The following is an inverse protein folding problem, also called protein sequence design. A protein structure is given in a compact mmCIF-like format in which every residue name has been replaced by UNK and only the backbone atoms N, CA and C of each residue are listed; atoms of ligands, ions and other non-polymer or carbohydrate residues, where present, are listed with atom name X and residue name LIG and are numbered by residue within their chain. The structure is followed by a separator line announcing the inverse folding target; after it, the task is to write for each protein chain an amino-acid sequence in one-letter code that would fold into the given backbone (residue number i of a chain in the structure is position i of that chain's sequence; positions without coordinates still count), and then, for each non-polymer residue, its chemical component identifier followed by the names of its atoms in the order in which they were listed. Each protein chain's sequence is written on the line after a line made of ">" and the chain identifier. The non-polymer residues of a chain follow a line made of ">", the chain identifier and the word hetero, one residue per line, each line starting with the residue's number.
data_IF_081264277876
#
_entry.id   IF_081264277876
#
_cell.length_a   1.000
_cell.length_b   1.000
_cell.length_c   1.000
_cell.angle_alpha   90.00
_cell.angle_beta   90.00
_cell.angle_gamma   90.00
#
_symmetry.space_group_name_H-M   'P 1'
#
loop_
_entity.id
_entity.type
_entity.pdbx_description
1 polymer ?
#
# COMPACT_ATOMS: atom_id res chain seq x y z
N UNK A 1 1.29 -13.86 -6.31
CA UNK A 1 2.15 -14.95 -6.13
C UNK A 1 1.87 -15.58 -7.83
N UNK A 2 0.67 -14.90 -8.35
CA UNK A 2 0.94 -15.39 -9.59
C UNK A 2 -0.43 -16.23 -9.54
N UNK A 3 -1.27 -16.44 -10.91
CA UNK A 3 -1.99 -17.61 -11.14
C UNK A 3 -0.94 -19.20 -11.36
N UNK A 4 -0.18 -19.31 -11.48
CA UNK A 4 0.12 -21.03 -11.70
C UNK A 4 0.43 -21.26 -10.30
N UNK A 5 1.07 -20.68 -9.39
CA UNK A 5 1.04 -21.22 -7.48
C UNK A 5 -0.16 -21.06 -7.20
N UNK A 6 -0.74 -20.06 -7.32
CA UNK A 6 -2.04 -20.08 -6.73
C UNK A 6 -3.20 -21.75 -7.08
N UNK A 7 -3.05 -22.17 -8.56
CA UNK A 7 -3.48 -22.65 -8.86
C UNK A 7 -2.91 -24.32 -8.73
N UNK A 8 -1.45 -24.19 -8.54
CA UNK A 8 -0.98 -25.41 -7.73
C UNK A 8 -1.59 -25.60 -6.01
N UNK A 9 -1.04 -24.73 -5.15
CA UNK A 9 -1.73 -24.58 -3.89
C UNK A 9 -3.25 -25.16 -3.83
N UNK A 10 -3.84 -24.12 -4.70
CA UNK A 10 -5.74 -24.40 -4.52
C UNK A 10 -5.85 -26.06 -4.85
N UNK A 11 -5.26 -26.94 -6.16
CA UNK A 11 -5.36 -27.77 -6.83
C UNK A 11 -4.72 -29.34 -5.16
N UNK A 12 -4.10 -28.86 -5.37
CA UNK A 12 -3.11 -30.20 -4.41
C UNK A 12 -3.36 -29.75 -2.99
N UNK A 13 -3.87 -28.46 -2.31
CA UNK A 13 -3.80 -28.02 -0.86
C UNK A 13 -2.39 -28.55 0.20
N UNK A 14 -1.41 -28.85 -0.67
CA UNK A 14 -0.38 -28.32 0.13
C UNK A 14 0.07 -27.63 1.27
N UNK A 15 1.09 -27.86 2.07
CA UNK A 15 1.50 -26.95 3.14
C UNK A 15 2.59 -26.26 2.24
N UNK A 16 3.03 -24.89 2.66
CA UNK A 16 4.39 -24.43 1.97
C UNK A 16 4.91 -23.72 3.69
N UNK A 17 6.13 -23.38 3.62
CA UNK A 17 6.71 -22.56 4.47
C UNK A 17 6.78 -21.15 4.23
N UNK A 18 6.92 -20.52 5.13
CA UNK A 18 6.83 -18.88 5.16
C UNK A 18 7.96 -18.63 4.57
N UNK A 19 9.33 -19.20 4.45
CA UNK A 19 10.05 -18.67 3.53
C UNK A 19 9.88 -18.69 2.07
N UNK A 20 8.95 -20.06 1.96
CA UNK A 20 8.24 -20.43 0.67
C UNK A 20 7.62 -19.05 0.06
N UNK A 21 6.63 -18.98 1.37
CA UNK A 21 5.95 -17.92 0.76
C UNK A 21 6.20 -16.63 0.74
N UNK A 22 7.24 -15.64 1.70
CA UNK A 22 7.80 -15.32 1.21
C UNK A 22 8.57 -14.79 0.06
N UNK A 23 9.48 -15.71 -0.47
CA UNK A 23 9.91 -16.13 -2.34
C UNK A 23 9.30 -15.69 -3.46
N UNK A 24 7.70 -15.77 -2.98
CA UNK A 24 6.87 -16.10 -4.06
C UNK A 24 5.92 -14.81 -3.41
N UNK A 25 6.48 -13.85 -2.78
CA UNK A 25 5.49 -12.70 -2.35
C UNK A 25 3.81 -12.67 -2.04
N UNK A 26 4.04 -13.87 -1.02
CA UNK A 26 2.72 -13.84 -0.44
C UNK A 26 2.62 -13.32 0.55
N UNK A 27 3.94 -13.28 1.67
CA UNK A 27 4.21 -12.49 2.75
C UNK A 27 4.99 -11.90 2.37
N UNK A 28 5.40 -10.12 3.24
CA UNK A 28 6.02 -9.10 2.63
C UNK A 28 7.08 -9.54 3.23
N UNK A 29 7.04 -9.97 4.16
CA UNK A 29 8.21 -10.36 4.74
C UNK A 29 8.39 -11.52 5.82
N UNK A 30 8.90 -12.25 6.44
CA UNK A 30 9.52 -13.57 7.56
C UNK A 30 10.43 -13.16 8.77
N UNK A 31 9.72 -12.81 9.62
CA UNK A 31 10.16 -12.32 10.91
C UNK A 31 10.45 -13.69 11.93
N UNK A 32 11.55 -13.55 13.38
CA UNK A 32 11.23 -14.33 14.41
C UNK A 32 9.91 -13.87 14.89
N UNK A 33 9.40 -14.81 15.95
CA UNK A 33 8.14 -14.70 16.37
C UNK A 33 8.68 -13.15 17.04
N UNK A 34 9.25 -13.19 17.84
CA UNK A 34 9.20 -11.63 19.01
C UNK A 34 9.81 -10.36 17.80
N UNK A 35 10.20 -10.66 17.08
CA UNK A 35 10.26 -9.28 15.85
C UNK A 35 9.14 -8.86 14.60
N UNK A 36 8.17 -10.00 15.29
CA UNK A 36 6.85 -9.56 14.28
C UNK A 36 6.44 -8.80 14.95
N UNK A 37 5.66 -8.44 15.74
CA UNK A 37 4.91 -7.03 16.28
C UNK A 37 5.27 -6.10 16.27
N UNK A 38 6.88 -5.31 16.79
CA UNK A 38 7.65 -4.39 16.99
C UNK A 38 7.82 -4.38 15.30
N UNK A 39 7.93 -4.57 14.62
CA UNK A 39 8.09 -4.50 12.35
C UNK A 39 6.76 -4.18 12.54
N UNK A 40 5.32 -4.71 12.66
CA UNK A 40 4.08 -4.25 12.47
C UNK A 40 3.51 -3.22 12.94
N UNK A 41 3.94 -2.93 13.92
CA UNK A 41 3.92 -1.87 14.79
C UNK A 41 4.48 -0.38 14.14
N UNK A 42 5.56 -0.42 13.49
CA UNK A 42 7.01 0.26 13.03
C UNK A 42 6.22 0.81 11.81
N UNK A 43 5.74 -0.37 10.59
CA UNK A 43 4.90 -0.33 9.42
C UNK A 43 3.93 0.75 9.45
N UNK A 44 2.83 0.13 10.50
CA UNK A 44 1.64 1.09 11.21
C UNK A 44 1.98 2.49 11.33
N UNK A 45 3.03 2.65 12.18
CA UNK A 45 3.54 3.93 12.49
C UNK A 45 3.78 5.01 11.09
N UNK A 46 4.62 4.06 10.56
CA UNK A 46 5.10 4.93 9.11
C UNK A 46 3.70 5.27 8.29
N UNK A 47 2.89 4.43 8.10
CA UNK A 47 1.41 4.91 7.97
C UNK A 47 0.80 5.62 8.55
N UNK A 48 0.75 5.89 9.74
CA UNK A 48 -0.37 6.75 10.44
C UNK A 48 0.47 8.09 10.17
N UNK A 49 1.50 8.43 10.17
CA UNK A 49 2.34 9.42 10.03
C UNK A 49 2.43 10.06 8.38
N UNK A 50 1.43 9.58 7.37
CA UNK A 50 1.49 9.60 6.18
C UNK A 50 -0.19 10.67 6.32
N UNK A 51 -0.15 10.90 4.72
CA UNK A 51 -1.71 11.87 4.40
C UNK A 51 -2.38 11.13 4.87
N UNK A 52 -3.52 11.03 5.75
CA UNK A 52 -4.44 9.93 5.68
C UNK A 52 -4.87 10.16 4.54
N UNK A 53 -5.85 11.02 4.51
CA UNK A 53 -6.68 11.47 3.03
C UNK A 53 -5.85 10.83 1.39
N UNK A 54 -4.73 10.96 0.99
CA UNK A 54 -4.56 9.92 0.19
C UNK A 54 -3.93 8.60 0.40
N UNK A 55 -3.92 8.11 1.59
CA UNK A 55 -3.57 6.75 2.14
C UNK A 55 -5.63 5.92 1.69
N UNK A 56 -6.68 7.01 2.25
CA UNK A 56 -7.60 6.34 2.35
C UNK A 56 -8.43 6.28 0.60
N UNK A 57 -7.59 7.27 0.16
CA UNK A 57 -7.74 7.28 -1.74
C UNK A 57 -7.30 6.27 -2.10
N UNK A 58 -5.81 5.69 -1.69
CA UNK A 58 -4.91 4.75 -2.27
C UNK A 58 -5.52 3.40 -2.06
N UNK A 59 -5.81 3.31 -1.02
CA UNK A 59 -6.85 2.13 -0.56
C UNK A 59 -7.87 1.77 -1.53
N UNK A 60 -8.90 2.57 -1.81
CA UNK A 60 -10.14 2.57 -2.56
C UNK A 60 -10.17 2.19 -4.41
N UNK A 61 -8.73 2.85 -4.65
CA UNK A 61 -8.28 2.85 -6.05
C UNK A 61 -7.53 1.25 -6.52
N UNK A 62 -6.62 1.06 -5.54
CA UNK A 62 -6.31 -0.50 -5.58
C UNK A 62 -7.29 -1.69 -5.15
N UNK A 63 -8.30 -1.41 -4.68
CA UNK A 63 -9.72 -2.34 -4.49
C UNK A 63 -10.39 -2.04 -6.01
N UNK A 64 -10.67 -0.94 -6.47
CA UNK A 64 -11.63 -1.11 -7.45
C UNK A 64 -11.25 -1.08 -8.77
N UNK A 65 -9.46 -1.03 -8.87
CA UNK A 65 -9.08 -1.15 -10.56
C UNK A 65 -8.91 -2.63 -10.53
N UNK A 66 -8.82 -3.73 -9.89
CA UNK A 66 -9.10 -5.23 -10.13
C UNK A 66 -10.02 -5.21 -11.08
N UNK A 67 -11.13 -4.56 -11.43
CA UNK A 67 -12.37 -4.85 -12.27
C UNK A 67 -12.53 -3.46 -13.14
N UNK A 68 -11.68 -2.65 -13.46
CA UNK A 68 -11.55 -1.40 -14.36
C UNK A 68 -10.42 -2.19 -15.48
N UNK A 69 -11.46 -1.60 -16.97
CA UNK A 69 -9.92 -1.66 -18.25
C UNK A 69 -9.03 -0.42 -17.81
N UNK A 70 -8.02 -0.62 -18.69
CA UNK A 70 -6.94 0.26 -18.74
C UNK A 70 -7.06 2.11 -18.55
N UNK A 71 -7.92 2.07 -19.36
CA UNK A 71 -8.30 3.89 -20.29
C UNK A 71 -9.30 3.94 -18.22
N UNK A 72 -10.10 3.33 -17.84
CA UNK A 72 -11.21 3.64 -16.94
C UNK A 72 -10.07 3.94 -15.35
N UNK A 73 -9.05 2.94 -15.27
CA UNK A 73 -8.05 2.82 -14.22
C UNK A 73 -7.47 4.30 -14.28
N UNK A 74 -6.84 4.58 -15.79
CA UNK A 74 -6.13 5.81 -15.95
C UNK A 74 -6.95 7.30 -15.10
N UNK A 75 -8.21 7.11 -15.62
CA UNK A 75 -9.21 8.30 -15.80
C UNK A 75 -9.02 8.71 -14.03
N UNK A 76 -9.83 7.46 -13.56
CA UNK A 76 -10.14 7.28 -12.25
C UNK A 76 -9.01 7.78 -11.48
N UNK A 77 -7.72 7.24 -11.52
CA UNK A 77 -6.81 7.25 -10.75
C UNK A 77 -6.27 8.85 -10.95
N UNK A 78 -6.15 9.63 -12.34
CA UNK A 78 -6.36 11.25 -12.46
C UNK A 78 -7.24 12.08 -11.75
N UNK A 79 -9.04 11.26 -11.72
CA UNK A 79 -9.46 11.74 -10.80
C UNK A 79 -9.24 12.02 -8.88
N UNK A 80 -8.74 10.68 -9.16
CA UNK A 80 -8.52 10.30 -7.33
C UNK A 80 -7.20 11.83 -6.90
N UNK A 81 -6.14 11.39 -7.72
CA UNK A 81 -5.23 12.52 -7.66
C UNK A 81 -5.27 14.11 -7.59
N UNK A 82 -6.27 14.54 -8.45
CA UNK A 82 -6.39 15.57 -8.61
C UNK A 82 -7.63 16.44 -7.24
N UNK A 83 -8.75 15.43 -6.92
CA UNK A 83 -8.92 15.75 -5.21
C UNK A 83 -7.82 15.85 -4.56
N UNK A 84 -6.68 14.71 -4.08
CA UNK A 84 -6.12 14.44 -3.12
C UNK A 84 -5.23 15.94 -3.17
N UNK A 85 -4.53 16.65 -4.67
CA UNK A 85 -4.28 17.57 -5.11
C UNK A 85 -5.02 19.03 -4.05
N UNK A 86 -5.72 18.79 -3.85
CA UNK A 86 -7.12 20.24 -2.76
C UNK A 86 -6.55 19.93 -1.56
N UNK A 87 -6.26 19.10 -1.33
CA UNK A 87 -5.89 18.89 0.50
C UNK A 87 -4.59 20.07 0.84
N UNK A 88 -4.82 20.23 1.77
CA UNK A 88 -3.96 21.23 2.96
C UNK A 88 -2.49 20.24 3.09
N UNK A 89 -2.63 18.78 2.86
CA UNK A 89 -1.35 17.71 3.47
C UNK A 89 -0.82 18.15 2.04
N UNK A 90 -1.54 18.22 0.81
CA UNK A 90 -0.36 18.14 -0.24
C UNK A 90 0.21 19.37 -0.62
N UNK A 91 -0.35 20.06 0.25
CA UNK A 91 0.66 21.90 0.14
C UNK A 91 1.22 21.90 1.51
N UNK A 92 1.18 21.22 2.83
CA UNK A 92 2.40 20.77 3.61
C UNK A 92 3.56 19.95 2.78
N UNK A 93 3.21 18.80 1.95
CA UNK A 93 4.32 17.96 1.24
C UNK A 93 5.05 18.44 0.16
N UNK A 94 4.58 19.85 -1.12
CA UNK A 94 5.51 20.55 -1.45
C UNK A 94 6.19 21.29 -1.04
N UNK A 95 5.67 22.14 0.22
CA UNK A 95 6.30 22.90 0.83
C UNK A 95 7.45 22.39 1.81
N UNK A 96 7.28 20.83 2.59
CA UNK A 96 8.36 20.33 2.97
C UNK A 96 9.57 20.40 1.46
N UNK A 97 9.08 19.65 0.18
CA UNK A 97 10.25 18.89 -0.39
C UNK A 97 10.68 20.30 -0.87
N UNK A 98 9.94 21.88 -0.86
CA UNK A 98 10.92 22.62 -1.22
C UNK A 98 11.87 23.34 -0.49
N UNK A 99 11.46 22.94 0.76
CA UNK A 99 12.33 23.10 1.97
C UNK A 99 13.35 22.05 2.41
N UNK A 100 13.60 20.89 1.62
CA UNK A 100 14.12 19.56 2.01
C UNK A 100 14.10 19.15 3.48
N UNK A 101 13.04 19.11 3.80
CA UNK A 101 12.11 18.78 5.48
C UNK A 101 11.22 17.45 5.13
N UNK A 102 11.16 17.08 5.92
CA UNK A 102 10.31 15.76 6.20
C UNK A 102 8.93 16.51 6.34
N UNK A 103 7.82 16.31 5.66
CA UNK A 103 6.24 16.76 5.68
C UNK A 103 6.09 16.50 7.34
N UNK A 104 5.04 16.97 7.48
CA UNK A 104 4.11 16.74 8.95
C UNK A 104 2.96 16.81 8.62
N UNK A 105 1.56 15.47 8.26
CA UNK A 105 0.59 15.72 7.68
C UNK A 105 -0.69 15.89 9.29
N UNK A 106 -1.73 16.41 8.80
CA UNK A 106 -3.13 16.34 9.57
C UNK A 106 -4.48 16.14 9.26
N UNK A 107 -4.31 15.01 7.63
CA UNK A 107 -5.19 14.49 7.23
C UNK A 107 -6.56 15.41 6.20
N UNK A 108 -6.23 16.21 6.38
CA UNK A 108 -6.52 17.21 5.42
C UNK A 108 -6.73 18.06 4.63
#
# INVERSE_FOLDING_TARGET
>A
IGHGRAAELLYTGRAFSAEEGERWGFFNAVLPADGLLPRAMELAGEIADGPGFAHAMTKRMLHREWNMGLDEAIEAEAKAQAVCMQTKDFRRAYEAFAQKRKPAFEGD
#
